data_IF_485268057623
#
_entry.id   IF_485268057623
#
_cell.length_a   1.000
_cell.length_b   1.000
_cell.length_c   1.000
_cell.angle_alpha   90.00
_cell.angle_beta   90.00
_cell.angle_gamma   90.00
#
_symmetry.space_group_name_H-M   'P 1'
#
loop_
_entity.id
_entity.type
_entity.pdbx_description
1 polymer ?
#
# COMPACT_ATOMS: atom_id res chain seq x y z
N UNK A 1 44.14 2.05 -22.60
CA UNK A 1 43.12 2.22 -23.30
C UNK A 1 41.99 1.29 -23.23
N UNK A 2 41.23 1.96 -21.96
CA UNK A 2 40.24 2.40 -22.02
C UNK A 2 38.70 1.67 -22.42
N UNK A 3 37.83 0.53 -21.59
CA UNK A 3 37.12 1.12 -21.22
C UNK A 3 36.50 0.82 -19.60
N UNK A 4 36.45 1.35 -18.82
CA UNK A 4 35.45 1.48 -17.60
C UNK A 4 33.84 1.07 -18.10
N UNK A 5 33.11 0.49 -17.70
CA UNK A 5 32.13 0.47 -17.45
C UNK A 5 31.63 0.70 -16.50
N UNK A 6 30.98 2.33 -16.21
CA UNK A 6 30.25 2.20 -14.94
C UNK A 6 28.94 1.45 -14.71
N UNK A 7 28.73 0.55 -13.95
CA UNK A 7 27.30 -0.14 -14.00
C UNK A 7 26.43 1.04 -13.27
N UNK A 8 25.72 1.78 -14.12
CA UNK A 8 24.83 2.43 -13.54
C UNK A 8 23.12 1.62 -13.18
N UNK A 9 23.62 1.55 -11.79
CA UNK A 9 22.60 0.69 -10.65
C UNK A 9 21.43 1.98 -10.99
N UNK A 10 20.37 1.70 -12.17
CA UNK A 10 19.11 2.48 -11.46
C UNK A 10 18.16 1.95 -10.53
N UNK A 11 17.52 3.06 -9.87
CA UNK A 11 16.68 2.41 -8.51
C UNK A 11 15.35 2.13 -10.12
N UNK A 12 14.85 1.11 -10.28
CA UNK A 12 13.43 0.47 -10.93
C UNK A 12 12.38 -0.32 -10.09
N UNK A 13 11.61 0.86 -10.60
CA UNK A 13 10.22 -0.66 -9.60
C UNK A 13 9.88 -1.08 -11.04
N UNK A 14 9.60 -2.38 -10.55
CA UNK A 14 9.79 -3.69 -11.25
C UNK A 14 8.31 -4.25 -11.11
N UNK A 15 7.52 -3.90 -12.10
CA UNK A 15 6.21 -4.43 -11.93
C UNK A 15 6.03 -5.67 -12.07
N UNK A 16 5.50 -6.77 -11.10
CA UNK A 16 6.00 -8.21 -10.98
C UNK A 16 4.48 -8.65 -11.54
N UNK A 17 3.86 -8.58 -12.38
CA UNK A 17 2.46 -9.51 -13.11
C UNK A 17 2.33 -10.86 -12.95
N UNK A 18 1.91 -11.55 -11.91
CA UNK A 18 2.34 -12.77 -12.23
C UNK A 18 0.92 -13.14 -12.52
N UNK A 19 0.12 -14.64 -13.89
CA UNK A 19 -1.01 -14.42 -14.09
C UNK A 19 -1.94 -15.02 -12.95
N UNK A 20 -2.92 -14.07 -12.74
CA UNK A 20 -3.83 -14.18 -11.61
C UNK A 20 -3.40 -13.63 -10.31
N UNK A 21 -2.44 -13.46 -10.22
CA UNK A 21 -1.78 -12.71 -9.08
C UNK A 21 -0.57 -11.34 -9.10
N UNK A 22 -1.40 -10.09 -8.81
CA UNK A 22 -0.63 -9.11 -9.15
C UNK A 22 0.46 -8.72 -7.84
N UNK A 23 1.74 -8.48 -7.81
CA UNK A 23 2.73 -7.81 -7.10
C UNK A 23 3.52 -6.99 -7.48
N UNK A 24 2.97 -5.99 -7.04
CA UNK A 24 4.43 -4.58 -7.10
C UNK A 24 5.29 -4.33 -5.99
N UNK A 25 6.44 -4.47 -6.78
CA UNK A 25 7.40 -4.11 -5.67
C UNK A 25 8.33 -3.28 -6.28
N UNK A 26 8.39 -2.00 -5.63
CA UNK A 26 9.31 -1.03 -5.80
C UNK A 26 10.54 -0.90 -4.44
N UNK A 27 11.57 0.18 -5.49
CA UNK A 27 12.72 0.48 -4.55
C UNK A 27 13.89 -0.47 -5.11
N UNK A 28 15.57 -0.41 -4.31
CA UNK A 28 16.34 -0.79 -4.62
C UNK A 28 16.49 -2.59 -4.20
N UNK A 29 15.22 -3.64 -4.61
CA UNK A 29 15.50 -5.01 -4.19
C UNK A 29 15.78 -6.05 -5.54
N UNK A 30 16.05 -6.86 -4.95
CA UNK A 30 16.81 -8.26 -5.70
C UNK A 30 15.01 -9.45 -5.52
N UNK A 31 14.27 -9.18 -6.35
CA UNK A 31 12.75 -9.85 -6.06
C UNK A 31 13.00 -11.65 -6.60
N UNK A 32 13.07 -12.41 -5.82
CA UNK A 32 12.98 -13.94 -6.37
C UNK A 32 11.01 -13.93 -7.12
N UNK A 33 11.46 -14.56 -8.22
CA UNK A 33 10.38 -14.86 -8.64
C UNK A 33 9.71 -15.80 -9.06
N UNK A 34 10.22 -16.76 -7.93
CA UNK A 34 9.07 -18.30 -7.58
C UNK A 34 8.39 -18.37 -6.28
N UNK A 35 9.21 -16.85 -5.78
CA UNK A 35 8.54 -16.86 -4.22
C UNK A 35 7.89 -15.29 -3.78
N UNK A 36 8.44 -14.80 -5.10
CA UNK A 36 8.01 -13.56 -4.44
C UNK A 36 8.65 -12.50 -3.58
N UNK A 37 9.97 -13.00 -2.79
CA UNK A 37 10.55 -12.82 -1.96
C UNK A 37 11.35 -11.50 -2.28
N UNK A 38 11.19 -10.28 -1.55
CA UNK A 38 12.05 -9.27 -1.87
C UNK A 38 13.08 -9.28 -1.10
N UNK A 39 14.41 -8.90 -1.45
CA UNK A 39 15.61 -9.00 -0.44
C UNK A 39 16.02 -7.16 -0.36
N UNK A 40 15.93 -6.69 0.37
CA UNK A 40 16.93 -5.13 0.48
C UNK A 40 18.22 -5.29 -0.36
N UNK A 41 18.15 -4.42 -1.56
CA UNK A 41 19.48 -4.07 -1.57
C UNK A 41 19.93 -2.44 -1.55
N UNK A 42 21.17 -2.05 -1.47
CA UNK A 42 21.33 -0.44 -0.94
C UNK A 42 21.13 0.23 -2.63
N UNK A 43 20.16 1.03 -2.43
CA UNK A 43 20.17 2.00 -3.48
C UNK A 43 21.06 3.01 -3.29
N UNK A 44 21.64 3.14 -4.84
CA UNK A 44 22.78 3.64 -4.94
C UNK A 44 22.05 5.79 -5.16
N UNK A 45 21.99 6.30 -4.85
CA UNK A 45 21.07 7.57 -4.90
C UNK A 45 20.96 8.11 -3.89
N UNK A 46 20.32 9.52 -3.90
CA UNK A 46 19.53 10.08 -3.16
C UNK A 46 18.08 9.67 -2.96
N UNK A 47 17.31 8.82 -1.75
CA UNK A 47 15.94 8.33 -1.66
C UNK A 47 15.59 9.54 -2.35
N UNK A 48 14.21 9.26 -3.13
CA UNK A 48 13.37 9.81 -3.37
C UNK A 48 12.45 9.76 -2.20
N UNK A 49 11.99 11.22 -1.63
CA UNK A 49 11.34 10.57 -0.38
C UNK A 49 9.86 9.63 -0.75
N UNK A 50 9.31 9.49 -2.08
CA UNK A 50 8.22 8.74 -2.51
C UNK A 50 9.38 8.14 -3.73
N UNK A 51 8.89 6.67 -3.62
CA UNK A 51 9.46 5.67 -4.79
C UNK A 51 8.49 4.90 -5.77
N UNK A 52 7.13 5.04 -5.01
CA UNK A 52 5.57 4.42 -5.88
C UNK A 52 5.00 5.60 -5.47
N UNK A 53 4.30 5.64 -6.91
CA UNK A 53 3.25 6.81 -7.37
C UNK A 53 2.38 5.91 -8.83
N UNK A 54 1.36 4.84 -7.93
CA UNK A 54 0.39 4.52 -8.45
C UNK A 54 -0.87 5.44 -9.75
N UNK A 55 -0.74 6.89 -9.46
CA UNK A 55 -1.12 7.81 -10.24
C UNK A 55 -1.55 8.26 -11.38
N UNK A 56 -0.27 7.68 -12.02
CA UNK A 56 -0.04 7.54 -13.53
C UNK A 56 -0.72 6.46 -13.99
N UNK A 57 -1.25 5.20 -13.36
CA UNK A 57 -1.68 3.93 -14.20
C UNK A 57 -3.39 4.02 -14.37
N UNK A 58 -3.49 4.74 -13.95
CA UNK A 58 -5.24 5.24 -13.57
C UNK A 58 -5.65 3.86 -12.45
N UNK A 59 -4.63 3.01 -12.66
CA UNK A 59 -5.16 1.99 -11.79
C UNK A 59 -5.06 0.69 -11.67
N UNK A 60 -4.62 -0.71 -11.04
CA UNK A 60 -4.50 -1.81 -10.27
C UNK A 60 -5.21 -2.97 -10.10
N UNK A 61 -5.65 -3.49 -11.25
CA UNK A 61 -6.87 -5.06 -10.70
C UNK A 61 -6.37 -5.81 -10.72
N UNK A 62 -6.44 -6.68 -9.34
CA UNK A 62 -5.60 -7.77 -9.67
C UNK A 62 -6.83 -9.52 -8.08
N UNK A 63 -6.58 -10.03 -8.97
CA UNK A 63 -7.54 -11.03 -7.31
C UNK A 63 -6.54 -10.72 -6.52
N UNK A 64 -5.29 -10.60 -5.94
CA UNK A 64 -4.92 -9.90 -4.60
C UNK A 64 -3.54 -8.89 -5.26
N UNK A 65 -3.42 -7.77 -4.14
CA UNK A 65 -2.68 -6.95 -4.46
C UNK A 65 -1.82 -6.66 -3.36
N UNK A 66 0.04 -6.94 -3.75
CA UNK A 66 1.08 -6.63 -2.53
C UNK A 66 1.94 -5.83 -2.90
N UNK A 67 1.94 -4.30 -2.33
CA UNK A 67 3.07 -3.10 -2.67
C UNK A 67 3.34 -3.13 -1.46
N UNK A 68 4.63 -3.02 -1.81
CA UNK A 68 5.60 -2.84 -0.92
C UNK A 68 7.01 -1.68 -0.86
N UNK A 69 7.11 -1.77 -0.50
CA UNK A 69 8.83 -0.23 -0.31
C UNK A 69 9.51 -0.70 1.06
N UNK A 70 10.88 -1.39 0.58
CA UNK A 70 11.94 -2.16 1.32
C UNK A 70 12.67 -0.89 1.71
N UNK A 71 12.94 0.05 1.25
CA UNK A 71 14.08 0.98 1.27
C UNK A 71 13.55 1.96 2.33
N UNK A 72 14.48 1.85 3.42
CA UNK A 72 14.45 2.67 4.65
C UNK A 72 14.48 4.06 4.03
N UNK A 73 13.54 5.00 4.79
CA UNK A 73 12.73 6.17 4.29
C UNK A 73 12.14 6.56 3.31
N UNK A 74 11.80 5.27 2.23
CA UNK A 74 10.89 5.61 1.02
C UNK A 74 9.53 5.32 1.21
N UNK A 75 8.87 6.37 0.54
CA UNK A 75 7.30 6.41 1.11
C UNK A 75 6.43 5.64 -0.16
N UNK A 76 5.32 5.73 -0.33
CA UNK A 76 4.26 5.00 -0.94
C UNK A 76 3.46 5.72 -1.57
N UNK A 77 2.98 6.12 -2.58
CA UNK A 77 2.09 7.32 -2.80
C UNK A 77 1.18 6.28 -3.59
N UNK A 78 -0.12 6.23 -3.29
CA UNK A 78 -1.42 5.77 -4.14
C UNK A 78 -2.37 6.58 -4.42
N UNK A 79 -2.36 7.59 -5.68
CA UNK A 79 -3.52 8.23 -5.98
C UNK A 79 -4.67 7.85 -6.95
N UNK A 80 -4.37 6.50 -7.61
CA UNK A 80 -4.91 5.76 -8.73
C UNK A 80 -6.37 4.98 -7.44
N UNK A 81 -6.70 3.74 -8.73
CA UNK A 81 -7.66 2.53 -8.08
C UNK A 81 -6.77 1.76 -7.83
N UNK A 82 -6.41 0.74 -6.47
CA UNK A 82 -5.88 -0.45 -6.32
C UNK A 82 -7.24 -1.01 -5.61
N UNK A 83 -7.33 -1.96 -6.53
CA UNK A 83 -8.69 -3.40 -6.59
C UNK A 83 -8.03 -4.64 -6.80
N UNK A 84 -8.22 -5.15 -5.41
CA UNK A 84 -8.26 -6.85 -4.88
C UNK A 84 -9.61 -7.45 -5.17
N UNK A 85 -10.17 -7.65 -5.98
CA UNK A 85 -11.43 -8.60 -6.59
C UNK A 85 -12.11 -9.93 -6.03
N UNK A 86 -10.51 -10.47 -5.65
CA UNK A 86 -10.90 -11.79 -5.26
C UNK A 86 -10.71 -12.28 -3.69
N UNK A 87 -9.71 -11.17 -3.02
CA UNK A 87 -8.62 -11.41 -2.03
C UNK A 87 -7.91 -10.36 -1.62
N UNK A 88 -7.34 -10.23 -0.71
CA UNK A 88 -6.49 -9.68 0.17
C UNK A 88 -5.79 -8.09 -0.47
N UNK A 89 -5.26 -7.25 -0.05
CA UNK A 89 -4.52 -6.08 -0.62
C UNK A 89 -3.29 -5.59 0.60
N UNK A 90 -2.17 -5.46 0.49
CA UNK A 90 -1.72 -5.62 1.18
C UNK A 90 -0.64 -4.22 1.04
N UNK A 91 -0.23 -2.84 1.62
CA UNK A 91 0.38 -2.11 1.73
C UNK A 91 1.62 -2.05 2.74
N UNK A 92 2.63 -1.96 2.21
CA UNK A 92 4.02 -1.83 3.09
C UNK A 92 4.59 -0.52 2.53
N UNK A 93 5.31 0.06 3.60
CA UNK A 93 6.03 1.09 3.53
C UNK A 93 7.14 1.69 5.01
N UNK A 94 8.41 1.53 4.62
CA UNK A 94 9.50 1.50 5.25
C UNK A 94 9.80 3.17 5.56
N UNK A 95 8.90 3.86 4.60
CA UNK A 95 8.68 5.50 4.96
C UNK A 95 7.62 6.13 5.46
N UNK A 96 6.64 7.21 5.03
CA UNK A 96 5.23 7.47 4.48
C UNK A 96 4.78 6.52 3.47
N UNK A 97 3.14 6.11 4.08
CA UNK A 97 2.41 5.83 2.77
C UNK A 97 1.14 6.73 3.03
N UNK A 98 1.26 6.94 1.95
CA UNK A 98 0.05 8.23 1.62
C UNK A 98 -1.08 7.45 0.29
N UNK A 99 -2.56 7.46 0.68
CA UNK A 99 -3.27 7.02 0.17
C UNK A 99 -4.53 7.92 -0.01
N UNK A 100 -4.37 8.37 -1.37
CA UNK A 100 -5.22 9.69 -1.90
C UNK A 100 -6.08 9.05 -2.90
N UNK A 101 -6.40 7.87 -3.09
CA UNK A 101 -7.12 7.28 -4.55
C UNK A 101 -7.81 6.32 -3.90
N UNK A 102 -8.44 5.26 -4.54
CA UNK A 102 -9.36 4.24 -4.24
C UNK A 102 -8.71 3.01 -3.80
N UNK A 103 -8.85 1.90 -2.92
CA UNK A 103 -7.93 0.92 -2.69
C UNK A 103 -8.95 -0.01 -1.98
N UNK A 104 -9.15 -0.51 -2.58
CA UNK A 104 -10.60 -1.78 -2.35
C UNK A 104 -9.74 -3.44 -2.59
N UNK A 105 -10.51 -4.30 -1.11
CA UNK A 105 -10.64 -4.98 -1.54
C UNK A 105 -11.75 -6.37 -1.29
N UNK A 106 -12.10 -7.45 -1.66
CA UNK A 106 -12.71 -8.32 -1.15
C UNK A 106 -12.67 -9.15 -0.27
N UNK A 107 -11.42 -9.55 -0.19
CA UNK A 107 -10.34 -9.24 1.48
C UNK A 107 -10.23 -8.63 2.49
N UNK A 108 -9.73 -8.56 2.94
CA UNK A 108 -8.82 -7.78 3.92
C UNK A 108 -7.89 -7.12 3.34
N UNK A 109 -7.54 -5.45 3.50
CA UNK A 109 -6.69 -4.42 3.55
C UNK A 109 -5.61 -4.65 4.67
N UNK A 110 -4.43 -4.90 4.65
CA UNK A 110 -3.35 -4.33 5.49
C UNK A 110 -2.47 -3.34 4.98
N UNK A 111 -2.45 -2.26 5.91
CA UNK A 111 -1.64 -1.19 5.98
C UNK A 111 -0.54 -0.99 6.41
N UNK A 112 0.38 -1.02 6.34
CA UNK A 112 1.64 -0.71 7.07
C UNK A 112 2.67 0.37 6.61
N UNK A 113 2.78 1.32 7.49
CA UNK A 113 3.97 1.99 7.51
C UNK A 113 4.83 2.67 8.01
N UNK A 114 6.17 2.60 8.44
CA UNK A 114 7.15 2.76 9.40
C UNK A 114 7.12 4.58 9.74
N UNK A 115 7.40 5.40 8.83
CA UNK A 115 7.10 6.33 8.61
C UNK A 115 5.48 7.49 9.33
N UNK A 116 4.47 6.52 8.94
CA UNK A 116 3.14 7.13 8.81
C UNK A 116 2.17 6.89 8.23
N UNK A 117 0.99 6.78 8.34
CA UNK A 117 0.15 6.60 7.11
C UNK A 117 -1.25 8.12 6.98
N UNK A 118 -1.37 8.51 5.66
CA UNK A 118 -2.00 9.81 5.30
C UNK A 118 -2.97 9.17 4.44
N UNK A 119 -4.69 8.81 5.19
CA UNK A 119 -5.46 8.05 3.92
C UNK A 119 -6.55 9.43 4.23
N UNK A 120 -6.52 9.92 2.55
CA UNK A 120 -7.41 10.96 1.89
C UNK A 120 -8.27 10.95 1.32
N UNK A 121 -8.11 9.44 0.49
CA UNK A 121 -9.03 9.18 -0.13
C UNK A 121 -9.68 7.58 0.45
N UNK A 122 -9.86 6.69 -0.34
CA UNK A 122 -11.64 5.54 0.18
C UNK A 122 -10.15 4.50 0.33
N UNK A 123 -10.46 4.01 1.84
CA UNK A 123 -9.45 2.77 1.85
C UNK A 123 -10.92 1.37 2.65
N UNK A 124 -11.37 0.72 1.65
CA UNK A 124 -12.77 -0.15 2.11
C UNK A 124 -12.45 -1.77 1.88
N UNK A 125 -12.65 -2.53 2.90
CA UNK A 125 -12.57 -3.90 3.01
C UNK A 125 -13.66 -4.67 3.60
N UNK A 126 -14.32 -5.57 2.34
CA UNK A 126 -15.40 -6.60 2.63
C UNK A 126 -15.12 -7.28 3.51
N UNK A 127 -14.18 -7.69 4.03
CA UNK A 127 -13.67 -8.49 5.10
C UNK A 127 -12.96 -7.44 6.60
N UNK A 128 -11.65 -7.03 6.50
CA UNK A 128 -11.07 -6.41 7.44
C UNK A 128 -9.90 -5.68 7.22
N UNK A 129 -9.83 -3.64 7.72
CA UNK A 129 -8.77 -3.53 7.64
C UNK A 129 -7.96 -3.33 8.77
N UNK A 130 -6.52 -3.44 8.45
CA UNK A 130 -5.40 -3.45 9.75
C UNK A 130 -4.39 -2.63 9.49
N UNK A 131 -4.40 -1.00 9.84
CA UNK A 131 -3.83 -0.25 9.95
C UNK A 131 -2.42 -0.01 10.83
N UNK A 132 -1.81 -0.33 10.80
CA UNK A 132 -0.24 -0.03 11.64
C UNK A 132 0.98 1.08 11.38
N UNK A 133 0.49 2.07 12.10
CA UNK A 133 1.56 3.34 11.72
C UNK A 133 2.34 3.65 12.85
N UNK A 134 4.47 3.47 12.40
CA UNK A 134 5.18 3.48 13.83
C UNK A 134 5.81 4.95 13.77
N UNK A 135 4.87 6.24 13.03
CA UNK A 135 4.31 7.30 13.31
C UNK A 135 2.91 7.65 13.24
N UNK A 136 2.02 8.93 13.12
CA UNK A 136 0.76 9.32 12.96
C UNK A 136 -0.09 8.19 12.06
N UNK A 137 -1.52 7.95 12.29
CA UNK A 137 -2.17 7.62 11.31
C UNK A 137 -3.49 9.40 10.93
N UNK A 138 -3.20 9.83 9.72
CA UNK A 138 -4.25 10.41 10.10
C UNK A 138 -5.02 10.06 8.70
N UNK A 139 -6.25 10.26 8.92
CA UNK A 139 -7.81 10.16 8.09
C UNK A 139 -8.63 11.57 8.21
N UNK A 140 -8.41 11.61 6.87
CA UNK A 140 -9.11 12.60 5.99
C UNK A 140 -10.40 12.46 5.27
N UNK A 141 -9.95 11.18 4.54
CA UNK A 141 -10.94 10.50 3.92
C UNK A 141 -11.94 9.36 4.47
N UNK A 142 -11.76 8.19 3.66
CA UNK A 142 -12.36 6.90 4.35
C UNK A 142 -11.96 5.56 4.48
N UNK A 143 -11.44 5.09 6.00
CA UNK A 143 -10.85 4.40 6.42
C UNK A 143 -11.99 3.26 6.97
N UNK A 144 -12.36 1.93 6.22
CA UNK A 144 -13.57 1.46 6.63
C UNK A 144 -13.03 -0.04 5.99
N UNK A 145 -14.16 -0.83 7.07
CA UNK A 145 -14.54 -2.05 6.67
C UNK A 145 -16.32 -3.38 6.90
N UNK A 146 -16.58 -3.74 6.40
CA UNK A 146 -17.72 -4.41 7.10
C UNK A 146 -17.72 -5.20 8.15
N UNK A 147 -16.54 -5.94 8.27
CA UNK A 147 -16.08 -6.50 9.75
C UNK A 147 -15.43 -6.01 10.76
N UNK A 148 -14.01 -5.76 10.25
CA UNK A 148 -13.35 -4.89 11.66
C UNK A 148 -12.02 -4.22 11.29
N UNK A 149 -12.31 -2.83 11.96
CA UNK A 149 -11.21 -1.64 11.55
C UNK A 149 -10.66 -1.91 12.89
N UNK A 150 -8.99 -1.68 12.48
CA UNK A 150 -7.79 -2.09 13.43
C UNK A 150 -6.85 -0.78 13.26
N UNK A 151 -6.87 -0.53 13.88
CA UNK A 151 -5.97 0.89 14.17
C UNK A 151 -4.58 0.89 15.13
N UNK A 152 -3.67 0.68 14.63
CA UNK A 152 -2.44 1.10 15.75
C UNK A 152 -1.15 1.96 14.97
N UNK A 153 -1.46 2.86 15.90
CA UNK A 153 -0.37 3.82 15.76
C UNK A 153 -0.34 4.60 17.02
N UNK A 154 0.95 5.77 16.91
CA UNK A 154 1.61 6.53 17.93
C UNK A 154 0.36 7.69 18.24
N UNK A 155 -0.20 8.20 17.19
CA UNK A 155 -1.27 9.05 17.24
C UNK A 155 -2.10 8.75 16.26
N UNK A 156 -3.58 8.89 16.48
CA UNK A 156 -4.61 8.86 15.00
C UNK A 156 -5.09 10.21 15.70
N UNK A 157 -5.08 10.89 13.71
CA UNK A 157 -6.24 11.95 13.67
C UNK A 157 -6.94 11.71 12.60
N UNK A 158 -8.80 11.49 13.10
CA UNK A 158 -9.52 11.35 11.89
C UNK A 158 -10.55 12.78 11.90
N UNK A 159 -10.64 13.18 10.56
CA UNK A 159 -11.71 14.62 10.57
C UNK A 159 -12.41 13.20 9.40
N UNK A 160 -12.38 12.51 8.65
CA UNK A 160 -13.16 11.50 7.81
C UNK A 160 -13.65 10.29 8.41
N UNK A 161 -14.34 9.62 7.88
CA UNK A 161 -15.05 8.14 8.44
C UNK A 161 -13.96 6.99 8.61
N UNK A 162 -13.36 6.86 10.17
CA UNK A 162 -12.98 5.95 10.48
C UNK A 162 -13.93 4.73 10.96
N UNK A 163 -14.11 3.93 10.65
CA UNK A 163 -15.27 2.77 11.14
C UNK A 163 -15.29 1.66 10.47
N UNK A 164 -15.92 0.40 11.47
CA UNK A 164 -16.04 -0.91 10.85
C UNK A 164 -18.03 -1.05 11.03
N UNK A 165 -18.35 -2.58 10.30
CA UNK A 165 -19.06 -2.71 10.11
C UNK A 165 -20.10 -1.78 9.27
N UNK A 166 -19.23 -1.31 8.10
CA UNK A 166 -19.73 -0.10 6.67
C UNK A 166 -20.07 -1.07 5.92
N UNK A 167 -21.12 -0.57 5.13
CA UNK A 167 -21.63 -1.58 4.18
C UNK A 167 -21.12 -0.57 2.82
N UNK A 168 -20.95 -1.39 2.02
CA UNK A 168 -20.20 -0.37 0.43
C UNK A 168 -20.97 0.33 0.05
N UNK A 169 -22.65 0.88 0.09
CA UNK A 169 -23.23 2.16 0.16
C UNK A 169 -22.84 3.16 1.40
N UNK A 170 -22.19 2.94 1.85
CA UNK A 170 -21.59 3.71 2.88
C UNK A 170 -22.93 3.89 3.79
N UNK A 171 -23.82 2.82 4.30
CA UNK A 171 -24.89 2.64 5.11
C UNK A 171 -23.82 1.54 6.41
N UNK A 172 -24.44 1.83 8.28
CA UNK A 172 -23.90 1.04 8.78
C UNK A 172 -24.94 -0.32 8.58
N UNK A 173 -24.21 -1.37 9.06
CA UNK A 173 -24.47 -2.18 8.69
C UNK A 173 -25.32 -2.69 9.90
N UNK A 174 -26.68 -3.13 9.93
CA UNK A 174 -27.41 -3.36 11.22
C UNK A 174 -26.69 -4.06 12.12
N UNK A 175 -26.77 -3.83 12.92
CA UNK A 175 -26.92 -4.80 14.27
C UNK A 175 -27.94 -5.63 14.97
N UNK A 176 -27.16 -6.90 13.87
CA UNK A 176 -28.26 -8.09 14.50
C UNK A 176 -27.97 -8.80 15.75
N UNK A 177 -29.39 -8.79 16.72
CA UNK A 177 -29.11 -9.26 18.07
C UNK A 177 -29.81 -10.56 18.23
#
# INVERSE_FOLDING_TARGET
>A
MSLLGTASTFAVAQIVAAPGSGAVIAGANQVDHDTLAATPIAGNGAASALAIDVSALGGMYANRIYLASNEYGVGVSTRGVLAAQAGDLTLQSNGQLVVAGQTNARGSIGARAAGGIDNSGVTYAQHDVIATAGGALTNSGTLAAQQNTTVNAGNVTSTGTLGAGVNTDGSIAPRSD
#
